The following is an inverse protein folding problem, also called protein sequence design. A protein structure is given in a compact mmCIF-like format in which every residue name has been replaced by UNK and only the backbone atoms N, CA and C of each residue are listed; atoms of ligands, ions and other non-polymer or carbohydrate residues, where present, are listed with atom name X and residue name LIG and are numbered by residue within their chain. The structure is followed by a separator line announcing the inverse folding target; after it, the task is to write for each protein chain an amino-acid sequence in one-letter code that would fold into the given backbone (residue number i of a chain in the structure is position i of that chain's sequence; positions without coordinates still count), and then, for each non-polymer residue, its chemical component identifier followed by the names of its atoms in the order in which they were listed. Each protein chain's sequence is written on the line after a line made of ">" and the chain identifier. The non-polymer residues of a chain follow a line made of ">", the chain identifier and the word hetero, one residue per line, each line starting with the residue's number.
data_IF_512676093143
#
_entry.id   IF_512676093143
#
_cell.length_a   1.000
_cell.length_b   1.000
_cell.length_c   1.000
_cell.angle_alpha   90.00
_cell.angle_beta   90.00
_cell.angle_gamma   90.00
#
_symmetry.space_group_name_H-M   'P 1'
#
loop_
_entity.id
_entity.type
_entity.pdbx_description
1 polymer ?
#
# COMPACT_ATOMS: atom_id res chain seq x y z
N UNK A 1 37.94 52.93 -30.88
CA UNK A 1 38.62 52.56 -29.25
C UNK A 1 37.86 52.98 -28.39
N UNK A 2 37.56 51.79 -27.38
CA UNK A 2 37.16 52.37 -25.82
C UNK A 2 36.86 51.09 -25.48
N UNK A 3 38.00 50.49 -24.31
CA UNK A 3 37.90 49.91 -23.86
C UNK A 3 37.67 50.09 -22.10
N UNK A 4 36.75 49.44 -21.25
CA UNK A 4 37.07 49.08 -20.03
C UNK A 4 36.09 49.88 -18.91
N UNK A 5 35.08 48.59 -18.56
CA UNK A 5 34.86 48.08 -16.90
C UNK A 5 34.50 48.95 -16.39
N UNK A 6 34.05 48.60 -15.19
CA UNK A 6 33.49 48.52 -13.67
C UNK A 6 32.48 49.43 -13.44
N UNK A 7 31.22 49.05 -13.18
CA UNK A 7 30.21 49.66 -12.10
C UNK A 7 30.67 48.68 -10.77
N UNK A 8 30.57 49.41 -9.90
CA UNK A 8 31.16 48.42 -8.39
C UNK A 8 28.75 49.04 -7.75
N UNK A 9 28.97 47.99 -6.84
CA UNK A 9 27.86 47.21 -6.09
C UNK A 9 27.22 48.54 -5.55
N UNK A 10 26.16 48.09 -5.17
CA UNK A 10 25.09 48.68 -3.93
C UNK A 10 24.60 47.24 -3.38
N UNK A 11 25.13 46.32 -2.35
CA UNK A 11 24.14 45.41 -1.99
C UNK A 11 22.75 46.15 -0.80
N UNK A 12 21.82 44.99 -0.95
CA UNK A 12 20.64 45.80 -0.35
C UNK A 12 20.50 43.98 0.33
N UNK A 13 20.76 43.97 1.62
CA UNK A 13 20.26 42.60 2.64
C UNK A 13 18.78 42.59 2.33
N UNK A 14 18.42 41.34 1.97
CA UNK A 14 16.72 41.09 2.01
C UNK A 14 16.73 39.45 2.59
N UNK A 15 16.69 39.39 4.00
CA UNK A 15 16.47 38.45 4.96
C UNK A 15 15.52 37.35 4.08
N UNK A 16 16.19 36.52 3.48
CA UNK A 16 15.60 35.39 3.12
C UNK A 16 15.37 34.27 4.19
N UNK A 17 13.89 34.60 5.00
CA UNK A 17 13.74 33.10 5.83
C UNK A 17 13.80 32.61 4.39
N UNK A 18 14.67 31.23 4.48
CA UNK A 18 13.93 30.25 3.64
C UNK A 18 13.41 29.29 4.29
N UNK A 19 12.01 29.45 4.15
CA UNK A 19 11.27 28.44 4.05
C UNK A 19 11.54 27.25 3.34
N UNK A 20 11.93 26.15 3.50
CA UNK A 20 11.79 24.95 2.49
C UNK A 20 10.98 24.74 1.98
N UNK A 21 10.29 25.29 1.34
CA UNK A 21 8.76 24.97 0.03
C UNK A 21 9.20 23.26 -0.29
N UNK A 22 8.41 22.77 0.37
CA UNK A 22 8.24 21.21 0.06
C UNK A 22 8.05 21.28 -1.04
N UNK A 23 8.51 21.59 -2.00
CA UNK A 23 7.84 21.35 -3.46
C UNK A 23 7.97 19.76 -3.59
N UNK A 24 6.30 19.54 -3.34
CA UNK A 24 5.65 18.31 -3.52
C UNK A 24 5.90 17.55 -4.63
N UNK A 25 6.44 16.24 -4.63
CA UNK A 25 6.70 15.95 -6.13
C UNK A 25 5.43 15.68 -7.16
N UNK A 26 5.57 16.59 -8.17
CA UNK A 26 4.17 16.01 -9.25
C UNK A 26 4.16 14.85 -9.23
N UNK A 27 2.66 14.50 -9.07
CA UNK A 27 2.07 13.54 -8.92
C UNK A 27 2.35 12.53 -10.31
N UNK A 28 3.03 11.41 -9.97
CA UNK A 28 3.33 10.29 -11.06
C UNK A 28 1.99 10.08 -11.21
N UNK A 29 1.84 9.91 -12.91
CA UNK A 29 0.81 9.13 -13.34
C UNK A 29 0.60 7.90 -12.87
N UNK A 30 -1.15 7.37 -12.49
CA UNK A 30 -0.95 6.94 -11.75
C UNK A 30 -0.76 5.18 -13.30
N UNK A 31 -0.49 4.29 -12.74
CA UNK A 31 -0.14 3.02 -13.53
C UNK A 31 -1.04 2.42 -14.52
N UNK A 32 -0.81 2.92 -15.68
CA UNK A 32 -2.08 1.92 -16.82
C UNK A 32 -2.32 0.56 -17.21
N UNK A 33 -3.21 -0.38 -16.74
CA UNK A 33 -3.06 -1.75 -17.37
C UNK A 33 -4.09 -1.57 -18.46
N UNK A 34 -3.90 -2.59 -19.63
CA UNK A 34 -4.35 -3.29 -20.63
C UNK A 34 -5.44 -4.14 -20.22
N UNK A 35 -5.50 -5.39 -19.70
CA UNK A 35 -6.08 -6.44 -18.83
C UNK A 35 -5.90 -6.53 -17.66
N UNK A 36 -6.76 -7.31 -16.87
CA UNK A 36 -6.87 -8.37 -15.89
C UNK A 36 -5.92 -9.30 -15.38
N UNK A 37 -4.91 -9.45 -16.24
CA UNK A 37 -3.57 -10.07 -16.85
C UNK A 37 -2.36 -9.11 -15.79
N UNK A 38 -2.40 -7.93 -16.44
CA UNK A 38 -1.38 -7.45 -15.82
C UNK A 38 -2.00 -6.32 -14.29
N UNK A 39 -3.39 -6.67 -14.38
CA UNK A 39 -3.68 -6.40 -12.97
C UNK A 39 -3.54 -7.19 -12.03
N UNK A 40 -3.39 -8.68 -12.32
CA UNK A 40 -3.40 -10.07 -11.59
C UNK A 40 -1.73 -9.71 -11.38
N UNK A 41 -0.40 -9.40 -12.36
CA UNK A 41 0.93 -8.93 -11.83
C UNK A 41 0.87 -8.09 -11.02
N UNK A 42 0.31 -6.94 -11.36
CA UNK A 42 0.02 -5.62 -10.50
C UNK A 42 -0.12 -6.23 -8.96
N UNK A 43 -1.34 -7.29 -8.71
CA UNK A 43 -1.61 -7.49 -7.70
C UNK A 43 -0.93 -8.04 -6.63
N UNK A 44 0.02 -9.15 -7.20
CA UNK A 44 1.04 -10.04 -6.80
C UNK A 44 2.45 -9.24 -6.16
N UNK A 45 1.96 -7.66 -6.45
CA UNK A 45 3.28 -6.97 -6.13
C UNK A 45 2.76 -5.59 -5.01
N UNK A 46 1.72 -5.14 -5.52
CA UNK A 46 0.88 -4.14 -4.56
C UNK A 46 -0.33 -4.80 -4.18
N UNK A 47 -0.85 -4.46 -2.67
CA UNK A 47 0.00 -3.38 -1.56
C UNK A 47 1.17 -3.86 -1.08
N UNK A 48 1.74 -5.25 -1.26
CA UNK A 48 2.69 -5.78 -0.11
C UNK A 48 3.47 -4.26 -0.06
N UNK A 49 4.21 -4.52 -1.44
CA UNK A 49 5.61 -4.24 -1.67
C UNK A 49 5.85 -2.34 -1.18
N UNK A 50 4.54 -1.35 -1.57
CA UNK A 50 4.29 -0.13 -0.73
C UNK A 50 4.54 -0.39 0.95
N UNK A 51 4.24 -1.29 1.83
CA UNK A 51 4.24 -1.86 2.89
C UNK A 51 5.68 -1.87 3.18
N UNK A 52 6.17 -2.82 2.91
CA UNK A 52 7.99 -2.92 2.85
C UNK A 52 8.39 -2.01 2.72
N UNK A 53 8.54 -0.90 1.29
CA UNK A 53 8.94 0.38 1.62
C UNK A 53 8.97 0.81 2.87
N UNK A 54 7.36 1.06 3.50
CA UNK A 54 7.29 2.12 4.67
C UNK A 54 7.86 1.13 5.60
N UNK A 55 8.09 0.09 5.86
CA UNK A 55 8.70 -0.25 7.20
C UNK A 55 9.83 -0.03 6.65
N UNK A 56 10.67 -0.41 5.63
CA UNK A 56 12.11 0.56 5.44
C UNK A 56 12.48 2.01 5.88
N UNK A 57 11.63 2.61 5.61
CA UNK A 57 11.48 3.94 6.09
C UNK A 57 11.15 3.92 7.36
N UNK A 58 10.34 2.87 8.37
CA UNK A 58 9.85 3.39 9.26
C UNK A 58 11.73 2.95 10.20
N UNK A 59 12.29 2.17 9.90
CA UNK A 59 13.63 1.74 10.18
C UNK A 59 14.90 2.67 10.39
N UNK A 60 14.59 3.12 8.77
CA UNK A 60 16.15 4.06 9.13
C UNK A 60 15.75 5.68 9.75
N UNK A 61 14.44 6.15 9.19
CA UNK A 61 13.81 7.21 9.73
C UNK A 61 14.27 6.98 11.25
N UNK A 62 13.70 5.99 12.14
CA UNK A 62 13.94 6.00 13.78
C UNK A 62 15.48 6.15 14.42
N UNK A 63 16.41 5.71 13.53
CA UNK A 63 17.37 6.71 13.76
C UNK A 63 18.02 8.07 14.00
N UNK A 64 16.81 9.08 13.41
CA UNK A 64 17.13 10.19 14.13
C UNK A 64 16.19 11.02 15.11
N UNK A 65 15.83 9.90 15.88
CA UNK A 65 15.15 10.65 16.67
C UNK A 65 13.75 9.85 17.30
N UNK A 66 13.44 9.38 18.79
CA UNK A 66 12.53 8.81 19.02
C UNK A 66 10.76 9.60 18.80
N UNK A 67 10.68 10.65 18.80
CA UNK A 67 10.05 10.94 18.10
C UNK A 67 9.44 10.26 16.85
N UNK A 68 10.08 10.74 15.76
CA UNK A 68 10.26 10.44 14.27
C UNK A 68 9.93 8.95 14.29
N UNK A 69 10.66 7.78 15.14
CA UNK A 69 10.70 6.34 15.20
C UNK A 69 8.70 6.36 15.89
N UNK A 70 8.47 6.85 16.88
CA UNK A 70 7.00 6.76 16.99
C UNK A 70 5.66 7.12 16.21
N UNK A 71 6.25 8.46 15.55
CA UNK A 71 5.35 8.71 14.67
C UNK A 71 5.68 8.03 13.23
N UNK A 72 6.71 7.34 12.85
CA UNK A 72 6.81 5.91 11.30
C UNK A 72 5.97 5.45 12.03
N UNK A 73 5.96 4.55 13.04
CA UNK A 73 5.50 3.34 13.75
C UNK A 73 4.00 3.51 13.73
N UNK A 74 3.57 4.76 13.86
CA UNK A 74 2.30 4.71 14.23
C UNK A 74 1.08 4.83 12.84
N UNK A 75 1.86 5.50 11.71
CA UNK A 75 1.69 5.99 10.33
C UNK A 75 1.54 4.46 9.74
N UNK A 76 2.65 3.94 9.79
CA UNK A 76 2.79 2.43 9.08
C UNK A 76 1.78 1.77 9.49
N UNK A 77 0.99 1.50 11.10
CA UNK A 77 0.22 0.85 11.32
C UNK A 77 -1.13 1.13 10.87
N UNK A 78 -1.20 2.32 11.26
CA UNK A 78 -2.35 3.07 10.47
C UNK A 78 -3.04 2.49 8.94
N UNK A 79 -1.77 2.71 8.56
CA UNK A 79 -1.75 2.92 6.48
C UNK A 79 -2.25 0.41 6.58
N UNK A 80 -1.51 -0.14 7.46
CA UNK A 80 -1.67 -1.45 7.35
C UNK A 80 -3.01 -1.48 7.81
N UNK A 81 -3.38 -0.93 8.24
CA UNK A 81 -5.32 -1.14 9.36
C UNK A 81 -6.29 -0.72 7.91
N UNK A 82 -6.19 0.34 7.29
CA UNK A 82 -6.28 0.78 6.01
C UNK A 82 -5.98 -0.68 4.63
N UNK A 83 -5.24 -0.52 4.63
CA UNK A 83 -5.00 -1.71 3.87
C UNK A 83 -4.65 -3.11 3.98
N UNK A 84 -5.90 -3.70 5.38
CA UNK A 84 -6.20 -5.03 5.71
C UNK A 84 -6.24 -6.06 4.36
N UNK A 85 -7.65 -5.34 3.91
CA UNK A 85 -8.23 -6.14 3.05
C UNK A 85 -7.64 -6.35 1.60
N UNK A 86 -7.22 -5.19 1.12
CA UNK A 86 -6.16 -5.26 -0.01
C UNK A 86 -5.02 -6.17 0.16
N UNK A 87 -4.07 -6.13 1.36
CA UNK A 87 -3.09 -7.23 1.60
C UNK A 87 -3.91 -8.78 1.78
N UNK A 88 -4.63 -8.80 2.32
CA UNK A 88 -5.45 -10.34 2.26
C UNK A 88 -5.69 -11.04 0.93
N UNK A 89 -6.27 -9.91 0.21
CA UNK A 89 -6.52 -10.16 -1.85
C UNK A 89 -5.24 -10.37 -2.44
N UNK A 90 -4.31 -9.35 -1.96
CA UNK A 90 -2.94 -9.35 -2.79
C UNK A 90 -2.32 -11.18 -2.73
N UNK A 91 -2.46 -11.60 -1.04
CA UNK A 91 -2.08 -12.75 -0.90
C UNK A 91 -3.04 -13.67 -1.67
N UNK A 92 -3.56 -13.77 -1.72
CA UNK A 92 -4.57 -14.58 -2.38
C UNK A 92 -4.60 -14.70 -4.01
N UNK A 93 -4.58 -13.77 -4.47
CA UNK A 93 -4.20 -13.62 -6.03
C UNK A 93 -2.99 -14.13 -6.01
N UNK A 94 -2.01 -13.93 -5.16
CA UNK A 94 -0.54 -14.98 -5.51
C UNK A 94 -0.52 -16.60 -5.26
N UNK A 95 -1.75 -16.65 -4.31
CA UNK A 95 -1.78 -18.43 -4.16
C UNK A 95 -2.51 -19.18 -5.21
N UNK A 96 -3.82 -18.03 -5.73
CA UNK A 96 -4.18 -18.56 -6.98
C UNK A 96 -3.21 -18.94 -8.62
N UNK A 97 -1.83 -17.57 -8.49
CA UNK A 97 -1.62 -17.63 -9.41
C UNK A 97 -0.33 -18.94 -9.40
N UNK A 98 0.07 -18.90 -8.05
CA UNK A 98 0.81 -20.12 -8.05
C UNK A 98 0.13 -21.44 -8.09
N UNK A 99 -1.29 -21.87 -7.78
CA UNK A 99 -1.55 -22.89 -8.23
C UNK A 99 -2.35 -23.30 -9.48
N UNK A 100 -1.84 -22.20 -10.16
CA UNK A 100 -2.45 -22.07 -11.61
C UNK A 100 -1.03 -22.48 -12.45
N UNK A 101 -0.30 -22.64 -12.27
CA UNK A 101 1.37 -23.01 -12.70
C UNK A 101 1.53 -24.56 -12.42
N UNK A 102 1.15 -25.69 -13.32
CA UNK A 102 1.37 -26.86 -13.14
C UNK A 102 2.39 -27.32 -13.59
N UNK A 103 3.12 -26.72 -14.42
CA UNK A 103 4.74 -26.82 -14.85
C UNK A 103 5.74 -26.41 -13.93
N UNK A 104 6.83 -27.35 -13.76
CA UNK A 104 7.54 -27.27 -12.86
C UNK A 104 8.68 -26.14 -12.74
N UNK A 105 9.06 -25.68 -14.29
CA UNK A 105 9.98 -24.41 -14.79
C UNK A 105 9.35 -23.43 -14.84
N UNK A 106 7.59 -23.17 -14.70
CA UNK A 106 6.63 -22.07 -14.79
C UNK A 106 6.89 -21.69 -13.10
N UNK A 107 6.32 -22.76 -12.17
CA UNK A 107 6.34 -22.34 -11.01
C UNK A 107 7.74 -22.28 -10.44
N UNK A 108 9.16 -22.45 -11.02
CA UNK A 108 10.50 -22.51 -10.40
C UNK A 108 10.68 -20.61 -10.94
N UNK A 109 10.17 -20.31 -11.89
CA UNK A 109 10.29 -18.88 -12.76
C UNK A 109 9.25 -17.52 -11.36
N UNK A 110 7.76 -18.51 -11.43
CA UNK A 110 7.05 -17.29 -10.93
C UNK A 110 7.58 -17.18 -9.14
N UNK A 111 7.94 -18.17 -8.84
CA UNK A 111 8.99 -18.56 -7.21
C UNK A 111 10.13 -17.28 -7.22
N UNK A 112 11.02 -17.36 -8.69
CA UNK A 112 12.07 -16.58 -8.56
C UNK A 112 11.13 -14.99 -8.54
N UNK A 113 10.16 -14.79 -9.27
CA UNK A 113 9.90 -13.34 -9.73
C UNK A 113 9.28 -13.17 -8.09
N UNK A 114 8.93 -13.53 -7.54
CA UNK A 114 8.77 -13.40 -5.95
C UNK A 114 9.52 -13.34 -4.95
N UNK A 115 11.08 -13.88 -5.32
CA UNK A 115 11.27 -14.39 -3.76
C UNK A 115 12.67 -13.46 -4.13
N UNK A 116 13.40 -12.85 -5.44
CA UNK A 116 13.93 -12.26 -6.22
C UNK A 116 13.53 -10.86 -6.72
N UNK A 117 12.75 -11.08 -7.53
CA UNK A 117 12.63 -10.02 -8.50
C UNK A 117 11.73 -8.87 -7.54
N UNK A 118 10.95 -8.90 -7.08
CA UNK A 118 10.03 -8.12 -6.36
C UNK A 118 10.70 -7.26 -5.34
N UNK A 119 11.52 -8.25 -4.02
CA UNK A 119 11.89 -7.75 -3.40
C UNK A 119 13.39 -6.62 -4.20
N UNK A 120 13.85 -7.31 -5.22
CA UNK A 120 14.67 -6.08 -6.03
C UNK A 120 13.88 -4.49 -6.09
N UNK A 121 12.61 -4.87 -6.82
CA UNK A 121 11.72 -3.68 -6.78
C UNK A 121 11.68 -2.63 -5.58
N UNK A 122 11.28 -3.17 -4.37
CA UNK A 122 10.74 -3.03 -2.93
C UNK A 122 12.61 -1.89 -2.63
N UNK A 123 13.75 -2.58 -2.66
CA UNK A 123 14.92 -1.87 -2.77
C UNK A 123 14.67 -0.58 -3.84
N UNK A 124 14.21 -0.77 -4.54
CA UNK A 124 15.21 0.06 -5.64
C UNK A 124 13.73 1.25 -5.58
N UNK A 125 12.54 1.31 -4.85
CA UNK A 125 11.77 2.35 -4.24
C UNK A 125 12.25 2.72 -3.44
N UNK A 126 12.89 2.20 -2.31
CA UNK A 126 13.31 2.57 -0.73
C UNK A 126 14.23 3.04 -1.46
N UNK A 127 15.61 3.21 -2.05
CA UNK A 127 17.01 3.68 -2.27
C UNK A 127 16.51 5.03 -2.74
N UNK A 128 15.33 5.66 -2.91
CA UNK A 128 15.02 6.97 -3.90
C UNK A 128 14.68 7.90 -2.38
N UNK A 129 14.01 7.17 -1.45
CA UNK A 129 13.60 7.98 -0.53
C UNK A 129 15.09 7.90 0.70
N UNK A 130 15.88 6.43 0.72
CA UNK A 130 16.89 6.98 1.48
C UNK A 130 18.18 8.10 1.15
N UNK A 131 18.23 7.55 -0.13
CA UNK A 131 19.16 9.14 -0.71
C UNK A 131 18.83 10.73 -0.55
N UNK A 132 17.47 10.81 -0.28
CA UNK A 132 16.55 11.85 -0.19
C UNK A 132 16.94 12.33 1.30
N UNK A 133 16.84 11.22 1.86
CA UNK A 133 17.45 11.62 3.40
C UNK A 133 18.89 11.96 4.02
N UNK A 134 19.41 11.23 3.14
CA UNK A 134 20.60 10.74 3.89
C UNK A 134 21.46 12.00 2.72
N UNK A 135 20.82 12.84 1.93
CA UNK A 135 21.79 13.98 1.19
C UNK A 135 21.04 15.31 1.76
N UNK A 136 20.55 15.33 3.27
CA UNK A 136 20.02 15.80 3.95
C UNK A 136 21.64 16.93 4.81
N UNK A 137 21.77 17.96 5.11
CA UNK A 137 22.87 18.03 5.95
C UNK A 137 22.94 17.80 7.34
N UNK A 138 22.14 17.93 8.29
CA UNK A 138 22.05 17.64 9.66
C UNK A 138 21.26 16.47 9.95
N UNK A 139 21.63 15.82 10.73
CA UNK A 139 19.98 14.88 11.62
C UNK A 139 18.63 15.50 12.11
N UNK A 140 18.70 17.04 12.22
CA UNK A 140 17.40 17.49 12.04
C UNK A 140 16.68 17.75 11.21
N UNK A 141 17.13 18.15 10.35
CA UNK A 141 16.67 17.74 8.86
C UNK A 141 16.22 16.71 7.95
N UNK A 142 17.08 15.55 8.42
CA UNK A 142 16.88 14.16 8.06
C UNK A 142 15.46 13.78 9.08
N UNK A 143 15.59 14.01 10.40
CA UNK A 143 13.92 13.55 11.08
C UNK A 143 12.90 14.30 10.09
N UNK A 144 12.98 15.60 9.98
CA UNK A 144 12.13 16.96 9.35
C UNK A 144 11.83 15.68 7.76
N UNK A 145 12.46 15.55 7.37
CA UNK A 145 12.06 14.99 6.19
C UNK A 145 11.26 13.23 6.39
N UNK A 146 11.96 12.72 7.65
CA UNK A 146 11.05 11.79 7.58
C UNK A 146 9.59 12.10 8.25
N UNK A 147 9.50 12.26 9.16
CA UNK A 147 8.51 13.22 9.44
C UNK A 147 7.41 13.41 8.04
N UNK A 148 8.08 14.33 7.26
CA UNK A 148 7.75 14.63 5.97
C UNK A 148 6.89 13.62 5.34
N UNK A 149 7.82 12.42 5.22
CA UNK A 149 7.05 10.96 4.85
C UNK A 149 5.73 10.37 5.11
N UNK A 150 5.75 10.17 7.04
CA UNK A 150 5.17 9.90 7.82
C UNK A 150 3.95 10.58 7.87
N UNK A 151 4.10 12.13 7.46
CA UNK A 151 2.32 13.03 7.50
C UNK A 151 2.04 12.49 5.97
N UNK A 152 2.16 12.28 4.97
CA UNK A 152 2.28 11.92 3.44
C UNK A 152 1.68 10.76 3.63
N UNK A 153 2.07 9.28 4.50
CA UNK A 153 1.72 8.53 5.02
C UNK A 153 -0.06 8.95 5.42
N UNK A 154 -0.07 9.06 6.60
CA UNK A 154 -1.27 10.27 7.28
C UNK A 154 -2.41 10.45 6.60
N UNK A 155 -1.81 11.69 5.28
CA UNK A 155 -2.43 12.14 4.31
C UNK A 155 -3.06 11.38 3.33
N UNK A 156 -2.96 10.01 3.47
CA UNK A 156 -3.75 8.59 2.47
C UNK A 156 -2.98 8.70 1.04
N UNK A 157 -1.28 9.43 0.90
CA UNK A 157 -0.73 9.81 -0.08
C UNK A 157 -0.08 8.22 -0.76
N UNK A 158 0.16 7.59 0.42
CA UNK A 158 0.74 5.98 -0.19
C UNK A 158 -0.78 4.90 -0.14
N UNK A 159 -1.99 5.41 -0.34
CA UNK A 159 -2.72 4.91 -0.37
C UNK A 159 -3.13 4.16 -1.73
N UNK A 160 -3.97 2.60 -1.67
CA UNK A 160 -3.55 2.56 -3.08
C UNK A 160 -4.47 2.87 -3.84
N UNK A 161 -5.97 3.28 -3.05
CA UNK A 161 -6.50 4.47 -4.14
C UNK A 161 -6.21 5.96 -4.81
N UNK A 162 -5.07 6.32 -4.02
CA UNK A 162 -4.90 7.09 -4.59
C UNK A 162 -3.45 6.70 -5.20
N UNK A 163 -2.80 6.05 -5.08
CA UNK A 163 -1.90 5.89 -6.29
C UNK A 163 -1.92 4.83 -7.28
N UNK A 164 -2.65 3.93 -6.62
CA UNK A 164 -3.27 3.03 -8.37
C UNK A 164 -4.45 2.72 -7.80
N UNK A 165 -5.23 3.81 -8.35
CA UNK A 165 -6.84 3.60 -8.30
C UNK A 165 -7.39 2.74 -9.31
N UNK A 166 -6.65 2.07 -10.48
CA UNK A 166 -7.32 0.73 -11.09
C UNK A 166 -7.05 -0.46 -10.40
N UNK A 167 -5.89 -1.02 -9.80
CA UNK A 167 -5.53 -1.74 -9.23
C UNK A 167 -6.52 -1.83 -7.70
N UNK A 168 -6.76 -0.87 -7.10
CA UNK A 168 -7.78 -0.90 -6.07
C UNK A 168 -9.07 -1.27 -6.62
N UNK A 169 -9.81 -0.63 -8.31
CA UNK A 169 -11.04 -0.51 -8.09
C UNK A 169 -10.97 -2.60 -8.95
N UNK A 170 -10.17 -2.77 -9.00
CA UNK A 170 -9.67 -4.50 -9.37
C UNK A 170 -10.28 -5.41 -8.16
N UNK A 171 -9.40 -4.97 -7.09
CA UNK A 171 -9.74 -5.39 -5.55
C UNK A 171 -11.05 -5.55 -5.39
N UNK A 172 -11.41 -4.34 -4.99
CA UNK A 172 -13.31 -4.02 -4.93
C UNK A 172 -13.85 -5.38 -5.30
N UNK A 173 -13.97 -4.89 -6.71
CA UNK A 173 -14.68 -5.95 -8.00
C UNK A 173 -14.26 -7.52 -7.10
N UNK A 174 -12.95 -7.95 -6.98
CA UNK A 174 -12.85 -9.07 -6.72
C UNK A 174 -13.39 -9.89 -5.18
N UNK A 175 -13.35 -8.71 -4.47
CA UNK A 175 -13.34 -8.53 -2.70
C UNK A 175 -15.10 -9.20 -3.01
N UNK A 176 -16.02 -8.01 -3.77
CA UNK A 176 -17.60 -8.16 -3.84
C UNK A 176 -18.01 -8.95 -4.26
N UNK A 177 -17.34 -10.05 -5.25
CA UNK A 177 -17.74 -10.76 -5.63
C UNK A 177 -17.76 -12.60 -5.16
N UNK A 178 -16.80 -12.25 -4.35
CA UNK A 178 -16.57 -13.09 -3.06
C UNK A 178 -17.34 -13.12 -2.16
N UNK A 179 -17.41 -11.90 -1.75
CA UNK A 179 -18.99 -11.67 -0.42
C UNK A 179 -20.67 -12.11 -1.36
N UNK A 180 -20.80 -11.93 -2.50
CA UNK A 180 -21.87 -12.77 -3.07
C UNK A 180 -21.42 -14.12 -3.17
N UNK A 181 -21.02 -14.64 -3.48
CA UNK A 181 -20.70 -16.03 -3.63
C UNK A 181 -20.90 -16.77 -2.13
N UNK A 182 -20.91 -16.20 -1.53
CA UNK A 182 -20.53 -16.52 0.24
C UNK A 182 -22.25 -16.21 1.15
N UNK A 183 -22.61 -15.65 -0.10
CA UNK A 183 -24.09 -15.05 0.57
C UNK A 183 -25.14 -15.76 0.47
N UNK A 184 -25.35 -16.67 -0.67
CA UNK A 184 -26.14 -18.03 -1.03
C UNK A 184 -26.03 -19.28 0.02
N UNK A 185 -26.59 -18.76 1.07
CA UNK A 185 -27.25 -19.95 1.94
C UNK A 185 -28.67 -20.59 1.30
N UNK A 186 -28.77 -21.50 0.84
CA UNK A 186 -29.97 -22.07 0.02
C UNK A 186 -31.23 -21.58 1.37
N UNK A 187 -32.49 -20.88 1.12
CA UNK A 187 -33.41 -20.96 2.15
C UNK A 187 -33.49 -22.41 2.81
N UNK A 188 -33.73 -22.51 4.19
CA UNK A 188 -33.87 -23.53 4.77
C UNK A 188 -34.93 -23.91 4.39
N UNK A 189 -35.20 -25.16 3.59
CA UNK A 189 -36.19 -25.92 2.95
C UNK A 189 -37.85 -26.11 3.96
N UNK A 190 -38.82 -25.71 3.43
CA UNK A 190 -39.50 -26.77 3.91
C UNK A 190 -40.32 -27.38 5.74
N UNK A 191 -40.67 -26.55 6.84
CA UNK A 191 -40.98 -26.79 7.87
C UNK A 191 -42.51 -27.01 7.37
N UNK A 192 -42.43 -28.39 7.24
CA UNK A 192 -43.78 -29.62 7.27
C UNK A 192 -44.61 -29.03 8.36
N UNK A 193 -46.08 -28.91 8.35
CA UNK A 193 -46.36 -28.50 9.66
C UNK A 193 -47.07 -29.94 10.31
N UNK A 194 -46.37 -30.03 11.73
CA UNK A 194 -46.61 -31.26 12.32
C UNK A 194 -48.18 -31.04 12.51
N UNK A 195 -49.01 -31.95 12.32
CA UNK A 195 -50.20 -31.99 13.00
C UNK A 195 -50.24 -33.12 14.38
N UNK A 196 -51.06 -31.81 15.21
CA UNK A 196 -51.67 -32.89 16.18
C UNK A 196 -53.13 -32.28 16.64
N UNK A 197 -54.16 -32.42 16.76
CA UNK A 197 -54.54 -33.88 17.96
C UNK A 197 -55.13 -35.52 17.31
N UNK A 198 -54.89 -35.80 18.56
CA UNK A 198 -55.86 -37.40 18.97
C UNK A 198 -56.07 -37.06 20.15
N UNK A 199 -57.24 -37.20 20.48
CA UNK A 199 -57.97 -36.99 22.16
C UNK A 199 -59.06 -38.76 21.83
N UNK A 200 -58.26 -39.19 23.17
CA UNK A 200 -59.49 -39.78 23.94
C UNK A 200 -59.60 -41.45 23.79
N UNK A 201 -59.07 -41.96 25.03
CA UNK A 201 -59.59 -43.02 26.03
C UNK A 201 -60.28 -44.27 26.29
N UNK A 202 -60.92 -44.81 26.81
CA UNK A 202 -60.11 -45.53 27.61
C UNK A 202 -59.97 -47.47 27.82
N UNK A 203 -59.50 -48.07 29.06
CA UNK A 203 -60.18 -49.33 29.36
C UNK A 203 -59.16 -50.22 30.38
N UNK A 204 -59.97 -50.18 31.83
CA UNK A 204 -59.05 -51.07 32.69
C UNK A 204 -58.54 -52.39 32.60
N UNK A 205 -57.36 -52.95 33.56
CA UNK A 205 -57.78 -53.89 34.61
C UNK A 205 -56.50 -53.80 35.59
#
# INVERSE_FOLDING_TARGET
>A
MLRGNALRRLVACAMAGAGVVWTAPAPAQPPQYRNDAELMGAAIASPEGVGLVLERLVQKCGLYGEPTRVHGNAALRAWQARHRDYLAEGRRVRAELQAAYTDAQARERFDDLLHTQLPMLVERQFVVYSRSIDDQPTEAEKADLCDGYFNAVDDFQFDLKVNDPALAAFFDRRMAARGEKGGTSPPDGTRAPDASPTPSIPSTK
#
